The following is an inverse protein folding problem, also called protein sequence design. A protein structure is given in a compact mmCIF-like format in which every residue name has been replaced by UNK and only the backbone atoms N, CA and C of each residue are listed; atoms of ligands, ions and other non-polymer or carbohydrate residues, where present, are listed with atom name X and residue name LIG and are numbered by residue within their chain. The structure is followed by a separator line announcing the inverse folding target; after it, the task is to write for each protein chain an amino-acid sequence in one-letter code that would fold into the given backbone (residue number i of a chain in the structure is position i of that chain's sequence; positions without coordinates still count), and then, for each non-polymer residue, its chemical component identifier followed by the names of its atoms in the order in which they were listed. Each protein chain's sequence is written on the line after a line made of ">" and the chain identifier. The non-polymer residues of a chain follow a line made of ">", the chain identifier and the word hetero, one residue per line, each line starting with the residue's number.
data_IF_342701430453
#
_entry.id   IF_342701430453
#
_cell.length_a   1.000
_cell.length_b   1.000
_cell.length_c   1.000
_cell.angle_alpha   90.00
_cell.angle_beta   90.00
_cell.angle_gamma   90.00
#
_symmetry.space_group_name_H-M   'P 1'
#
loop_
_entity.id
_entity.type
_entity.pdbx_description
1 polymer ?
#
# COMPACT_ATOMS: atom_id res chain seq x y z
N UNK A 1 24.94 2.01 2.82
CA UNK A 1 24.20 0.95 2.10
C UNK A 1 22.68 0.71 2.23
N UNK A 2 21.94 0.84 1.05
CA UNK A 2 20.74 0.16 1.06
C UNK A 2 20.45 -0.78 0.26
N UNK A 3 19.58 -1.88 1.05
CA UNK A 3 18.98 -3.00 0.38
C UNK A 3 18.01 -2.49 0.50
N UNK A 4 17.01 -2.93 -0.92
CA UNK A 4 16.31 -2.77 -2.06
C UNK A 4 15.99 -3.37 -3.07
N UNK A 5 15.02 -4.68 -3.22
CA UNK A 5 14.13 -5.14 -3.77
C UNK A 5 13.22 -5.46 -4.46
N UNK A 6 11.86 -4.73 -3.87
CA UNK A 6 10.51 -5.42 -4.24
C UNK A 6 9.50 -4.33 -3.22
N UNK A 7 7.96 -4.20 -4.04
CA UNK A 7 7.06 -3.14 -2.70
C UNK A 7 6.12 -4.39 -2.82
N UNK A 8 5.51 -4.22 -1.91
CA UNK A 8 4.30 -4.87 -1.23
C UNK A 8 3.00 -3.96 -1.50
N UNK A 9 2.45 -4.75 -2.51
CA UNK A 9 1.09 -4.24 -2.96
C UNK A 9 -0.20 -4.57 -2.07
N UNK A 10 -0.62 -3.64 -0.96
CA UNK A 10 -1.14 -3.43 0.10
C UNK A 10 -2.41 -3.50 -0.26
N UNK A 11 -2.78 -2.66 -1.19
CA UNK A 11 -4.50 -2.98 -2.27
C UNK A 11 -4.43 -4.56 -2.06
N UNK A 12 -3.64 -5.22 -2.97
CA UNK A 12 -3.81 -6.78 -3.20
C UNK A 12 -4.26 -7.19 -1.70
N UNK A 13 -2.95 -6.80 -0.90
CA UNK A 13 -3.40 -7.76 0.34
C UNK A 13 -5.17 -7.65 1.20
N UNK A 14 -5.78 -5.97 0.80
CA UNK A 14 -6.77 -6.12 1.46
C UNK A 14 -7.64 -6.93 0.60
N UNK A 15 -7.63 -6.98 -0.44
CA UNK A 15 -8.47 -8.45 -1.61
C UNK A 15 -8.09 -9.59 -0.65
N UNK A 16 -6.73 -9.84 -0.37
CA UNK A 16 -6.73 -11.61 0.30
C UNK A 16 -7.39 -11.35 1.62
N UNK A 17 -7.39 -10.48 2.39
CA UNK A 17 -8.03 -10.25 4.00
C UNK A 17 -9.47 -10.40 3.30
N UNK A 18 -10.23 -9.89 2.48
CA UNK A 18 -11.61 -9.82 1.92
C UNK A 18 -12.14 -11.54 1.66
N UNK A 19 -11.00 -11.98 0.94
CA UNK A 19 -11.09 -13.46 0.25
C UNK A 19 -10.53 -14.54 0.71
N UNK A 20 -10.29 -14.50 2.11
CA UNK A 20 -9.71 -15.58 2.67
C UNK A 20 -8.14 -16.09 2.41
N UNK A 21 -7.60 -14.93 1.61
CA UNK A 21 -5.96 -15.20 0.77
C UNK A 21 -6.37 -15.89 -0.85
N UNK A 22 -7.21 -15.69 -1.12
CA UNK A 22 -7.59 -16.04 -2.61
C UNK A 22 -7.63 -14.99 -3.52
N UNK A 23 -6.99 -15.09 -4.23
CA UNK A 23 -6.62 -14.41 -5.53
C UNK A 23 -7.92 -14.21 -6.25
N UNK A 24 -8.13 -12.60 -6.03
CA UNK A 24 -9.76 -12.07 -7.00
C UNK A 24 -9.68 -12.48 -8.57
N UNK A 25 -8.58 -12.25 -9.39
CA UNK A 25 -8.47 -12.38 -10.64
C UNK A 25 -7.96 -14.27 -11.04
N UNK A 26 -7.18 -14.84 -10.64
CA UNK A 26 -6.15 -16.12 -10.48
C UNK A 26 -7.46 -17.19 -10.15
N UNK A 27 -8.61 -16.85 -9.01
CA UNK A 27 -9.29 -17.99 -7.98
C UNK A 27 -8.18 -19.21 -7.65
N UNK A 28 -7.17 -18.68 -7.42
CA UNK A 28 -5.77 -19.36 -6.40
C UNK A 28 -6.03 -19.06 -5.18
N UNK A 29 -5.68 -19.88 -3.98
CA UNK A 29 -5.29 -19.95 -2.90
C UNK A 29 -3.71 -19.30 -2.82
N UNK A 30 -3.41 -18.11 -2.53
CA UNK A 30 -2.33 -17.44 -2.69
C UNK A 30 -1.29 -16.95 -1.10
N UNK A 31 -2.21 -16.72 -0.26
CA UNK A 31 -1.99 -16.36 1.15
C UNK A 31 -2.69 -17.64 2.26
N UNK A 32 -1.74 -17.76 3.52
CA UNK A 32 -2.49 -18.88 4.12
C UNK A 32 -3.96 -18.81 3.98
N UNK A 33 -4.60 -19.58 4.34
CA UNK A 33 -6.51 -19.93 4.12
C UNK A 33 -6.86 -19.20 5.39
N UNK A 34 -7.20 -18.12 5.39
CA UNK A 34 -8.28 -17.30 6.68
C UNK A 34 -9.32 -17.35 6.24
N UNK A 35 -10.42 -17.30 7.27
CA UNK A 35 -12.02 -17.61 6.86
C UNK A 35 -11.99 -15.84 5.89
N UNK A 36 -13.01 -16.28 5.17
CA UNK A 36 -13.14 -15.24 4.56
C UNK A 36 -14.10 -14.38 4.53
N UNK A 37 -14.47 -12.84 4.61
CA UNK A 37 -15.84 -12.36 4.42
C UNK A 37 -16.60 -12.44 3.94
N UNK A 38 -17.53 -13.08 4.38
CA UNK A 38 -19.14 -13.31 3.69
C UNK A 38 -20.42 -12.89 3.61
N UNK A 39 -20.48 -11.48 4.57
CA UNK A 39 -21.43 -10.98 4.21
C UNK A 39 -21.87 -9.73 3.12
N UNK A 40 -22.86 -9.92 3.24
CA UNK A 40 -23.14 -9.09 2.05
C UNK A 40 -22.50 -7.49 2.21
N UNK A 41 -22.53 -6.56 2.94
CA UNK A 41 -21.85 -5.49 3.48
C UNK A 41 -20.78 -5.37 4.27
N UNK A 42 -19.58 -5.06 3.50
CA UNK A 42 -18.24 -4.81 4.37
C UNK A 42 -18.45 -4.03 5.78
N UNK A 43 -18.25 -5.35 7.13
CA UNK A 43 -18.05 -4.11 8.47
C UNK A 43 -16.58 -3.92 8.76
N UNK A 44 -16.50 -2.73 8.98
CA UNK A 44 -15.06 -2.30 9.48
C UNK A 44 -14.16 -3.16 10.45
N UNK A 45 -15.02 -3.59 11.43
CA UNK A 45 -14.08 -3.96 12.59
C UNK A 45 -13.50 -5.36 11.97
N UNK A 46 -14.29 -6.11 11.29
CA UNK A 46 -14.66 -7.49 10.42
C UNK A 46 -13.00 -7.66 9.68
N UNK A 47 -13.47 -6.46 8.76
CA UNK A 47 -12.05 -6.25 7.71
C UNK A 47 -10.82 -5.80 8.19
N UNK A 48 -10.83 -4.57 9.19
CA UNK A 48 -9.89 -4.42 10.23
C UNK A 48 -9.03 -5.59 10.63
N UNK A 49 -9.91 -6.38 11.19
CA UNK A 49 -9.09 -7.44 12.12
C UNK A 49 -8.42 -8.55 11.04
N UNK A 50 -9.10 -9.02 9.91
CA UNK A 50 -8.90 -9.63 8.92
C UNK A 50 -7.59 -8.82 7.77
N UNK A 51 -7.47 -7.96 7.62
CA UNK A 51 -6.56 -7.04 7.43
C UNK A 51 -5.32 -6.86 7.61
N UNK A 52 -5.45 -7.26 9.21
CA UNK A 52 -4.75 -6.81 10.15
C UNK A 52 -3.60 -8.38 10.34
N UNK A 53 -4.51 -9.75 10.10
CA UNK A 53 -3.65 -10.81 9.89
C UNK A 53 -3.22 -11.15 8.48
N UNK A 54 -3.91 -10.29 7.55
CA UNK A 54 -2.88 -10.89 6.00
C UNK A 54 -1.69 -9.82 5.81
N UNK A 55 -1.83 -8.49 6.61
CA UNK A 55 -0.61 -7.72 6.53
C UNK A 55 0.41 -8.18 7.22
N UNK A 56 0.55 -8.90 8.52
CA UNK A 56 1.46 -9.89 9.41
C UNK A 56 1.97 -11.05 8.18
N UNK A 57 0.75 -11.74 7.70
CA UNK A 57 1.31 -12.44 6.97
C UNK A 57 2.48 -12.09 5.41
N UNK A 58 2.07 -10.81 5.29
CA UNK A 58 2.67 -10.31 4.22
C UNK A 58 4.08 -9.73 4.29
N UNK A 59 4.33 -8.96 5.92
CA UNK A 59 5.05 -8.67 6.17
C UNK A 59 6.33 -9.63 6.31
N UNK A 60 5.70 -10.78 7.08
CA UNK A 60 6.51 -12.18 7.14
C UNK A 60 7.32 -13.11 5.63
N UNK A 61 6.37 -13.18 4.62
CA UNK A 61 6.97 -13.64 3.43
C UNK A 61 7.61 -12.10 2.69
N UNK A 62 7.53 -11.26 2.79
CA UNK A 62 7.83 -9.83 2.18
C UNK A 62 9.24 -10.02 2.81
N UNK A 63 9.80 -9.52 3.74
CA UNK A 63 11.21 -9.63 4.47
C UNK A 63 12.39 -10.62 4.00
N UNK A 64 11.05 -11.96 4.60
CA UNK A 64 12.29 -13.19 3.85
C UNK A 64 12.52 -13.18 2.52
N UNK A 65 11.99 -12.64 1.38
CA UNK A 65 12.04 -12.46 0.57
C UNK A 65 13.22 -11.93 -0.23
N UNK A 66 13.29 -10.31 0.85
CA UNK A 66 14.05 -9.26 0.56
C UNK A 66 15.54 -9.68 1.57
N UNK A 67 15.43 -10.73 2.19
CA UNK A 67 16.60 -11.33 2.34
C UNK A 67 17.15 -12.24 1.83
N UNK A 68 16.40 -12.87 1.00
CA UNK A 68 17.19 -14.10 -0.13
C UNK A 68 17.63 -13.21 -1.09
N UNK A 69 17.03 -12.10 -1.47
CA UNK A 69 17.39 -11.41 -2.66
C UNK A 69 18.96 -10.78 -2.26
N UNK A 70 18.79 -10.32 -0.58
CA UNK A 70 20.02 -9.55 -0.45
C UNK A 70 20.87 -10.55 -0.07
N UNK A 71 21.13 -11.63 0.02
CA UNK A 71 21.89 -12.55 -0.08
C UNK A 71 22.64 -12.94 -1.22
N UNK A 72 21.88 -13.28 -2.50
CA UNK A 72 21.90 -13.68 -3.49
C UNK A 72 22.96 -12.46 -3.99
N UNK A 73 23.06 -11.16 -4.11
CA UNK A 73 23.71 -10.29 -4.13
C UNK A 73 25.00 -10.29 -3.63
N UNK A 74 24.97 -10.53 -2.35
CA UNK A 74 25.33 -10.80 -1.51
C UNK A 74 26.82 -12.12 -2.08
N UNK A 75 26.38 -12.89 -2.55
CA UNK A 75 26.55 -14.32 -2.92
C UNK A 75 27.23 -13.96 -4.48
N UNK A 76 26.92 -13.55 -5.13
CA UNK A 76 27.35 -13.64 -7.25
C UNK A 76 27.69 -11.84 -6.61
N UNK A 77 27.63 -10.80 -6.63
CA UNK A 77 28.04 -9.45 -6.69
C UNK A 77 28.75 -9.38 -5.65
N UNK A 78 29.18 -9.44 -4.45
CA UNK A 78 29.94 -9.00 -3.37
C UNK A 78 29.66 -7.97 -2.87
N UNK A 79 28.21 -7.70 -3.07
CA UNK A 79 27.84 -6.25 -2.67
C UNK A 79 28.73 -5.86 -0.98
N UNK A 80 28.56 -6.23 0.04
CA UNK A 80 29.25 -6.29 0.91
C UNK A 80 30.49 -5.84 0.92
N UNK A 81 31.09 -7.00 0.34
CA UNK A 81 32.51 -7.20 0.42
C UNK A 81 33.20 -5.39 -0.43
N UNK A 82 32.33 -5.16 -1.19
CA UNK A 82 32.62 -3.61 -1.71
C UNK A 82 32.10 -2.45 -1.43
N UNK A 83 31.16 -2.70 -0.46
CA UNK A 83 31.06 -1.61 0.39
C UNK A 83 31.57 -1.39 1.50
N UNK A 84 32.91 -2.70 1.90
CA UNK A 84 34.01 -2.43 2.61
C UNK A 84 35.20 -1.49 2.37
N UNK A 85 34.99 -1.73 1.23
CA UNK A 85 36.30 -0.88 0.66
C UNK A 85 35.81 0.61 0.37
N UNK A 86 34.58 1.03 0.41
CA UNK A 86 34.43 2.39 0.03
C UNK A 86 34.17 2.93 1.45
N UNK A 87 33.61 2.42 2.82
CA UNK A 87 33.23 2.70 3.86
C UNK A 87 33.99 2.17 5.36
N UNK A 88 34.40 3.09 5.95
CA UNK A 88 34.96 2.08 7.12
C UNK A 88 33.90 1.57 8.31
N UNK A 89 33.03 2.12 7.80
CA UNK A 89 31.48 2.16 9.33
C UNK A 89 30.41 1.95 7.88
N UNK A 90 29.67 0.88 7.43
CA UNK A 90 28.91 0.80 6.78
C UNK A 90 27.68 0.41 7.67
N UNK A 91 26.85 1.86 7.41
CA UNK A 91 25.52 1.56 8.11
C UNK A 91 24.29 1.24 6.57
N UNK A 92 24.03 -0.04 7.58
CA UNK A 92 22.80 -0.40 6.38
C UNK A 92 21.06 -0.41 6.67
N UNK A 93 20.31 0.11 5.45
CA UNK A 93 19.23 0.33 5.69
C UNK A 93 18.07 -1.15 4.67
N UNK A 94 17.45 -1.52 5.34
CA UNK A 94 16.67 -2.69 4.46
C UNK A 94 15.37 -1.53 4.34
N UNK A 95 15.44 -1.55 2.81
CA UNK A 95 14.38 -0.64 2.31
C UNK A 95 13.20 -1.22 2.21
N UNK A 96 12.26 -1.05 2.19
CA UNK A 96 10.73 -1.31 1.53
C UNK A 96 10.16 -0.55 1.37
N UNK A 97 9.16 -1.14 0.78
CA UNK A 97 8.21 0.04 -0.31
C UNK A 97 6.56 -0.32 -0.34
N UNK A 98 5.94 0.19 -0.18
CA UNK A 98 4.56 0.02 -0.38
C UNK A 98 3.76 0.87 -1.97
N UNK A 99 3.09 -0.08 -2.07
CA UNK A 99 1.82 0.47 -3.41
C UNK A 99 0.44 0.51 -3.06
N UNK A 100 -0.23 1.14 -3.70
CA UNK A 100 -1.49 1.09 -3.57
C UNK A 100 -2.19 1.85 -2.04
N UNK A 101 -0.98 2.42 -1.84
CA UNK A 101 -1.44 3.24 0.02
C UNK A 101 -2.78 4.03 -0.02
N UNK A 102 -3.10 4.96 -0.88
CA UNK A 102 -4.04 5.91 -1.01
C UNK A 102 -5.47 4.92 -1.38
N UNK A 103 -5.26 4.19 -2.29
CA UNK A 103 -6.09 3.48 -2.60
C UNK A 103 -6.60 2.37 -1.16
N UNK A 104 -5.98 2.45 -0.42
CA UNK A 104 -6.23 1.43 0.56
C UNK A 104 -7.42 2.38 1.93
N UNK A 105 -6.48 3.36 2.35
CA UNK A 105 -7.19 4.80 2.72
C UNK A 105 -8.85 4.96 2.35
N UNK A 106 -8.57 5.14 1.45
CA UNK A 106 -9.82 5.77 0.50
C UNK A 106 -10.60 4.10 1.11
N UNK A 107 -10.38 2.79 0.58
CA UNK A 107 -11.32 2.08 0.89
C UNK A 107 -11.41 1.32 2.54
N UNK A 108 -10.76 1.80 3.25
CA UNK A 108 -11.26 1.58 4.70
C UNK A 108 -11.99 2.59 5.35
N UNK A 109 -11.81 3.95 4.37
CA UNK A 109 -12.34 5.19 4.72
C UNK A 109 -13.98 4.60 4.40
N UNK A 110 -14.16 4.30 3.47
CA UNK A 110 -15.46 3.78 2.48
C UNK A 110 -16.27 2.74 3.12
N UNK A 111 -15.81 1.81 3.94
CA UNK A 111 -15.76 0.82 4.71
C UNK A 111 -16.46 1.23 6.04
N UNK A 112 -15.59 2.38 6.85
CA UNK A 112 -16.54 3.17 7.65
C UNK A 112 -17.21 4.09 7.68
N UNK A 113 -17.37 4.88 6.62
CA UNK A 113 -18.61 6.11 6.87
C UNK A 113 -19.61 6.04 5.77
N UNK A 114 -19.02 5.06 4.38
CA UNK A 114 -20.23 4.35 3.55
C UNK A 114 -20.97 2.96 3.96
N UNK A 115 -21.68 2.84 3.19
CA UNK A 115 -21.96 1.64 2.84
C UNK A 115 -21.70 0.40 1.90
N UNK A 116 -20.64 -0.23 2.09
CA UNK A 116 -19.73 -0.94 1.07
C UNK A 116 -20.45 -2.67 0.42
N UNK A 117 -21.35 -2.63 -0.20
CA UNK A 117 -21.68 -3.66 -0.39
C UNK A 117 -20.78 -4.77 -1.52
N UNK A 118 -20.52 -5.77 -1.38
CA UNK A 118 -19.43 -7.22 -2.25
C UNK A 118 -20.41 -7.43 -3.12
N UNK A 119 -19.74 -7.19 -4.12
CA UNK A 119 -19.92 -8.40 -5.89
C UNK A 119 -19.39 -9.33 -5.88
N UNK A 120 -20.28 -10.44 -5.77
CA UNK A 120 -19.20 -12.11 -5.60
C UNK A 120 -19.20 -12.76 -6.97
N UNK A 121 -18.56 -13.47 -7.21
CA UNK A 121 -18.53 -14.26 -7.97
C UNK A 121 -19.77 -15.54 -7.79
N UNK A 122 -19.66 -16.70 -8.88
CA UNK A 122 -20.18 -17.71 -8.73
C UNK A 122 -19.41 -19.21 -7.44
N UNK A 123 -18.17 -18.95 -6.97
CA UNK A 123 -17.47 -19.05 -5.85
C UNK A 123 -17.41 -18.78 -4.91
N UNK A 124 -17.95 -17.41 -4.85
CA UNK A 124 -18.14 -16.34 -3.46
C UNK A 124 -17.46 -15.66 -3.58
N UNK A 125 -16.36 -15.44 -4.42
CA UNK A 125 -15.44 -14.37 -4.46
C UNK A 125 -15.46 -13.43 -4.57
N UNK A 126 -15.18 -12.07 -3.71
CA UNK A 126 -15.69 -10.81 -4.02
C UNK A 126 -14.84 -10.03 -5.01
N UNK A 127 -15.51 -9.41 -6.14
CA UNK A 127 -14.68 -9.39 -7.13
C UNK A 127 -14.87 -7.95 -7.71
N UNK A 128 -15.99 -7.31 -7.22
CA UNK A 128 -16.55 -6.16 -7.56
C UNK A 128 -17.01 -5.33 -6.10
N UNK A 129 -17.28 -4.08 -5.72
CA UNK A 129 -18.05 -3.62 -5.10
C UNK A 129 -18.97 -2.37 -5.23
N UNK A 130 -19.86 -1.94 -4.78
CA UNK A 130 -20.97 -1.12 -4.79
C UNK A 130 -21.36 -0.41 -3.24
N UNK A 131 -20.85 1.08 -4.15
CA UNK A 131 -20.81 2.02 -2.58
C UNK A 131 -22.02 3.06 -2.73
N UNK A 132 -22.54 2.52 -0.99
CA UNK A 132 -23.90 3.78 -0.94
C UNK A 132 -23.19 4.48 0.04
N UNK A 133 -23.43 6.11 -0.42
CA UNK A 133 -23.18 6.99 0.50
C UNK A 133 -21.88 7.85 0.13
N UNK A 134 -21.80 8.97 1.23
CA UNK A 134 -20.10 9.58 0.84
C UNK A 134 -19.18 9.31 2.07
N UNK A 135 -18.22 9.52 2.01
CA UNK A 135 -17.04 8.80 2.47
C UNK A 135 -15.80 10.15 2.54
N UNK A 136 -15.08 10.43 3.13
CA UNK A 136 -13.51 11.33 3.49
C UNK A 136 -12.66 10.47 2.52
N UNK A 137 -12.17 10.90 1.53
CA UNK A 137 -11.06 10.68 0.74
C UNK A 137 -9.83 11.43 1.09
N UNK A 138 -8.82 10.64 1.16
CA UNK A 138 -7.43 11.13 0.94
C UNK A 138 -6.97 11.92 0.16
N UNK A 139 -6.54 13.40 0.73
CA UNK A 139 -5.83 14.74 0.04
C UNK A 139 -7.02 15.62 -0.27
N UNK A 140 -7.70 15.67 1.24
CA UNK A 140 -9.06 16.85 1.20
C UNK A 140 -8.54 17.27 2.59
N UNK A 141 -7.43 17.02 2.89
CA UNK A 141 -7.11 17.59 4.11
C UNK A 141 -7.90 17.50 5.54
N UNK A 142 -8.48 15.98 5.47
CA UNK A 142 -10.27 15.48 6.01
C UNK A 142 -9.30 14.35 7.28
N UNK A 143 -9.09 14.79 8.74
CA UNK A 143 -8.59 13.88 9.34
C UNK A 143 -9.43 12.57 9.74
N UNK A 144 -10.63 12.06 9.03
CA UNK A 144 -10.87 11.05 9.02
C UNK A 144 -10.14 10.03 8.40
N UNK A 145 -9.96 10.58 6.87
CA UNK A 145 -8.83 9.81 6.47
C UNK A 145 -7.49 9.93 6.49
N UNK A 146 -7.11 11.10 7.13
CA UNK A 146 -5.85 11.21 7.44
C UNK A 146 -5.31 10.09 8.25
N UNK A 147 -6.07 10.16 9.29
CA UNK A 147 -6.07 9.11 10.33
C UNK A 147 -5.46 7.71 10.03
N UNK A 148 -6.23 7.58 9.02
CA UNK A 148 -6.53 5.80 8.35
C UNK A 148 -4.88 5.63 8.04
N UNK A 149 -4.10 6.74 6.85
CA UNK A 149 -2.83 6.93 5.95
C UNK A 149 -2.13 6.69 7.35
N UNK A 150 -2.00 7.37 8.37
CA UNK A 150 -0.97 7.30 9.39
C UNK A 150 -0.79 6.10 9.93
N UNK A 151 -2.24 6.01 10.27
CA UNK A 151 -2.25 4.30 10.96
C UNK A 151 -1.60 3.22 9.73
N UNK A 152 -2.35 3.09 8.53
CA UNK A 152 -1.69 2.46 7.86
C UNK A 152 0.05 2.41 7.34
N UNK A 153 0.75 2.90 7.28
CA UNK A 153 2.21 3.44 7.62
C UNK A 153 2.97 3.26 8.58
N UNK A 154 2.24 3.59 9.98
CA UNK A 154 2.95 3.30 10.87
C UNK A 154 2.32 1.56 11.46
N UNK A 155 1.78 1.05 10.97
CA UNK A 155 1.11 -0.40 11.30
C UNK A 155 1.95 -1.50 9.98
N UNK A 156 1.89 -1.14 9.29
CA UNK A 156 2.95 -2.32 8.38
C UNK A 156 4.21 -2.23 8.70
N UNK A 157 4.90 -0.73 8.42
CA UNK A 157 6.20 -1.02 9.36
C UNK A 157 6.47 -1.48 10.53
N UNK A 158 5.66 -1.33 11.76
CA UNK A 158 5.47 -2.10 12.88
C UNK A 158 6.02 -3.97 13.04
N UNK A 159 5.01 -3.84 11.93
CA UNK A 159 5.14 -5.64 11.62
C UNK A 159 6.44 -5.95 10.86
N UNK A 160 6.90 -4.93 9.46
CA UNK A 160 7.98 -5.38 9.07
C UNK A 160 9.56 -5.76 10.16
N UNK A 161 9.25 -4.24 11.21
CA UNK A 161 10.52 -4.67 12.30
C UNK A 161 9.94 -5.38 13.35
N UNK A 162 8.86 -6.47 12.91
CA UNK A 162 9.55 -7.56 14.18
C UNK A 162 10.17 -8.68 13.58
N UNK A 163 10.81 -8.72 12.06
CA UNK A 163 11.23 -9.81 11.36
C UNK A 163 12.91 -9.53 11.19
N UNK A 164 13.75 -10.29 11.52
CA UNK A 164 15.24 -10.39 11.20
C UNK A 164 15.54 -10.13 10.01
N UNK A 165 16.06 -8.83 9.83
CA UNK A 165 16.80 -8.70 8.59
C UNK A 165 18.06 -8.67 7.91
N UNK A 166 18.48 -8.81 6.64
CA UNK A 166 19.49 -9.66 6.39
C UNK A 166 20.77 -8.61 6.90
N UNK A 167 22.34 -9.45 7.52
CA UNK A 167 22.86 -8.50 8.10
C UNK A 167 22.59 -7.32 9.17
N UNK A 168 21.65 -8.04 9.72
CA UNK A 168 20.78 -6.73 11.05
C UNK A 168 20.59 -5.39 10.34
N UNK A 169 20.15 -5.15 9.36
CA UNK A 169 20.13 -4.15 8.61
C UNK A 169 18.71 -3.31 9.13
N UNK A 170 18.92 -1.84 9.07
CA UNK A 170 17.48 -1.27 9.68
C UNK A 170 16.28 -1.15 8.84
N UNK A 171 14.96 -1.83 9.00
CA UNK A 171 13.98 -1.89 8.50
C UNK A 171 13.52 -0.51 8.25
N UNK A 172 13.53 0.67 6.87
CA UNK A 172 13.30 1.94 6.83
C UNK A 172 11.57 1.59 5.11
N UNK A 173 11.15 2.41 5.28
CA UNK A 173 10.10 2.28 4.18
C UNK A 173 9.94 3.67 3.02
N UNK A 174 9.47 3.69 2.13
CA UNK A 174 9.16 4.57 1.04
C UNK A 174 7.58 4.23 0.78
N UNK A 175 6.84 5.60 0.37
CA UNK A 175 5.70 5.36 -0.43
C UNK A 175 6.05 6.06 -1.77
N UNK A 176 6.65 5.07 -2.58
CA UNK A 176 7.25 5.44 -3.97
C UNK A 176 6.97 4.28 -4.63
N UNK A 177 6.01 4.70 -6.15
CA UNK A 177 5.49 4.20 -7.31
C UNK A 177 5.42 4.62 -8.22
N UNK A 178 6.76 5.12 -9.17
CA UNK A 178 6.71 6.26 -9.89
C UNK A 178 5.89 5.69 -10.99
N UNK A 179 6.15 4.60 -12.11
CA UNK A 179 5.33 3.91 -13.21
C UNK A 179 5.41 2.69 -12.47
N UNK A 180 5.18 1.88 -11.82
CA UNK A 180 5.08 0.45 -11.30
C UNK A 180 3.49 0.13 -10.78
N UNK A 181 2.97 1.54 -10.22
CA UNK A 181 1.94 1.67 -10.07
C UNK A 181 0.88 1.28 -11.30
N UNK A 182 1.21 0.97 -12.57
CA UNK A 182 0.31 0.56 -13.76
C UNK A 182 0.53 -0.56 -13.72
N UNK A 183 1.37 -1.51 -13.65
CA UNK A 183 1.62 -2.81 -13.08
C UNK A 183 0.81 -3.77 -12.16
N UNK A 184 1.17 -2.71 -10.76
CA UNK A 184 0.42 -3.44 -9.73
C UNK A 184 -1.12 -3.20 -10.03
N UNK A 185 -1.15 -1.74 -10.33
CA UNK A 185 -2.92 -1.69 -11.38
C UNK A 185 -3.60 -2.98 -11.67
N UNK A 186 -2.96 -3.63 -13.26
CA UNK A 186 -2.90 -4.57 -13.78
C UNK A 186 -3.39 -6.24 -13.13
N UNK A 187 -2.45 -5.66 -12.32
CA UNK A 187 -2.50 -6.98 -11.23
C UNK A 187 -3.66 -7.04 -9.98
N UNK A 188 -3.69 -6.04 -9.32
CA UNK A 188 -5.30 -5.83 -8.80
C UNK A 188 -6.63 -5.63 -9.02
N UNK A 189 -7.40 -6.30 -8.59
CA UNK A 189 -9.47 -6.24 -9.09
C UNK A 189 -10.03 -5.07 -8.50
N UNK A 190 -10.99 -4.70 -8.63
CA UNK A 190 -11.92 -3.37 -7.94
C UNK A 190 -11.53 -3.73 -6.17
N UNK A 191 -11.87 -2.61 -5.99
CA UNK A 191 -11.25 -2.37 -4.96
C UNK A 191 -12.67 -1.29 -3.86
N UNK A 192 -12.64 -1.33 -2.67
CA UNK A 192 -13.42 -0.74 -1.65
C UNK A 192 -14.48 0.55 -1.69
N UNK A 193 -12.96 1.54 -2.78
CA UNK A 193 -12.94 3.02 -3.15
C UNK A 193 -13.45 3.18 -3.95
N UNK A 194 -14.11 2.39 -5.22
CA UNK A 194 -14.91 2.55 -6.58
C UNK A 194 -13.62 2.34 -7.72
N UNK A 195 -12.45 2.06 -7.03
CA UNK A 195 -11.38 1.71 -8.42
C UNK A 195 -11.75 0.44 -9.02
N UNK A 196 -11.30 0.19 -10.44
CA UNK A 196 -11.80 -0.82 -11.12
C UNK A 196 -10.78 -2.01 -11.63
N UNK A 197 -11.01 -3.14 -11.31
CA UNK A 197 -9.99 -4.01 -11.88
C UNK A 197 -9.26 -3.57 -13.15
N UNK A 198 -8.12 -3.50 -12.86
CA UNK A 198 -6.83 -3.13 -14.04
C UNK A 198 -6.50 -2.12 -14.13
N UNK A 199 -7.25 -0.98 -13.21
CA UNK A 199 -6.78 0.45 -13.22
C UNK A 199 -5.71 0.76 -13.14
N UNK A 200 -4.67 1.55 -12.97
CA UNK A 200 -3.38 1.93 -12.63
C UNK A 200 -3.74 2.25 -11.03
N UNK A 201 -2.80 1.71 -9.94
CA UNK A 201 -2.91 2.26 -8.73
C UNK A 201 -2.26 3.80 -8.61
N UNK A 202 -2.87 5.00 -7.71
CA UNK A 202 -2.11 6.20 -7.34
C UNK A 202 -0.91 6.08 -7.48
N UNK A 203 0.21 7.19 -8.07
CA UNK A 203 1.76 6.69 -7.97
C UNK A 203 1.99 7.00 -6.05
N UNK A 204 2.66 6.79 -5.87
CA UNK A 204 3.28 6.65 -3.97
C UNK A 204 2.48 7.27 -3.32
N UNK A 205 2.60 8.71 -2.91
CA UNK A 205 1.38 9.25 -1.88
C UNK A 205 0.28 9.96 -2.56
N UNK A 206 0.14 10.32 -3.60
CA UNK A 206 -0.40 11.02 -4.18
C UNK A 206 -1.79 10.10 -3.69
N UNK A 207 -2.99 11.69 -3.19
CA UNK A 207 -4.10 11.06 -3.61
C UNK A 207 -4.89 10.32 -4.67
N UNK A 208 -5.55 9.55 -4.56
CA UNK A 208 -6.21 8.29 -5.29
C UNK A 208 -7.06 9.39 -6.37
N UNK A 209 -6.84 8.71 -7.97
CA UNK A 209 -7.31 9.59 -9.07
C UNK A 209 -8.65 10.29 -8.62
N UNK A 210 -8.64 11.67 -8.95
CA UNK A 210 -10.15 12.26 -8.83
C UNK A 210 -10.50 12.28 -7.35
N UNK A 211 -9.66 11.75 -6.60
CA UNK A 211 -10.56 12.18 -4.52
C UNK A 211 -10.47 13.45 -4.24
N UNK A 212 -8.95 14.36 -4.70
CA UNK A 212 -9.29 15.49 -4.19
C UNK A 212 -9.89 16.36 -5.04
N UNK A 213 -10.62 16.81 -3.84
CA UNK A 213 -11.80 18.20 -4.31
C UNK A 213 -11.73 19.28 -3.43
N UNK A 214 -10.52 19.37 -2.41
CA UNK A 214 -10.72 20.42 -2.01
C UNK A 214 -9.65 21.62 -2.15
N UNK A 215 -8.64 21.12 -3.29
CA UNK A 215 -7.70 21.72 -3.93
C UNK A 215 -6.53 21.37 -3.32
N UNK A 216 -5.79 21.98 -4.11
CA UNK A 216 -3.88 21.90 -4.13
C UNK A 216 -3.26 21.90 -3.03
N UNK A 217 -3.47 22.73 -2.11
CA UNK A 217 -3.43 23.16 -0.57
C UNK A 217 -3.53 21.95 0.20
N UNK A 218 -5.02 21.75 0.35
CA UNK A 218 -5.40 20.58 1.40
C UNK A 218 -4.94 19.63 0.77
N UNK A 219 -4.80 18.69 -0.66
CA UNK A 219 -4.12 17.60 -1.06
C UNK A 219 -2.62 17.44 -0.45
N UNK A 220 -1.85 18.89 -0.20
CA UNK A 220 -0.70 18.99 0.30
C UNK A 220 -0.38 18.48 1.65
N UNK A 221 -1.64 19.22 1.95
CA UNK A 221 -1.89 19.12 3.82
C UNK A 221 -1.82 17.44 4.12
N UNK A 222 -2.78 16.54 3.56
CA UNK A 222 -2.97 15.24 4.00
C UNK A 222 -1.79 15.08 3.62
N UNK A 223 -0.92 15.03 3.24
CA UNK A 223 0.35 14.26 2.58
C UNK A 223 1.68 14.67 4.06
N UNK A 224 1.57 15.95 3.85
CA UNK A 224 2.24 16.51 5.19
C UNK A 224 2.33 16.14 6.41
N UNK A 225 1.12 15.28 6.91
CA UNK A 225 0.58 14.75 8.09
C UNK A 225 1.21 13.05 8.17
N UNK A 226 1.85 12.77 7.10
CA UNK A 226 2.67 11.41 7.09
C UNK A 226 3.68 11.26 8.16
N UNK A 227 3.50 10.03 8.83
CA UNK A 227 4.95 10.35 9.50
C UNK A 227 5.93 10.13 9.00
N UNK A 228 6.79 11.15 8.43
CA UNK A 228 8.19 10.42 8.07
C UNK A 228 9.27 10.35 8.44
N UNK A 229 8.97 10.16 9.74
CA UNK A 229 10.05 9.16 10.67
C UNK A 229 9.54 8.22 10.49
N UNK A 230 8.87 7.38 9.76
CA UNK A 230 8.56 6.23 9.47
C UNK A 230 8.88 5.94 8.06
N UNK A 231 9.17 6.76 7.32
CA UNK A 231 9.10 7.28 6.03
C UNK A 231 10.32 7.33 5.39
N UNK A 232 11.47 6.89 6.06
CA UNK A 232 12.94 7.57 5.89
C UNK A 232 13.18 7.41 4.64
N UNK A 233 12.69 6.47 3.91
CA UNK A 233 13.14 6.54 2.21
C UNK A 233 12.38 7.37 1.30
N UNK A 234 11.06 8.37 1.54
CA UNK A 234 10.95 9.11 1.28
C UNK A 234 9.57 9.11 0.75
N UNK A 235 8.81 10.00 -0.08
CA UNK A 235 7.76 9.57 -1.01
C UNK A 235 8.03 10.21 -1.92
N UNK A 236 7.22 9.82 -3.26
CA UNK A 236 6.77 10.55 -4.34
C UNK A 236 5.38 11.03 -4.57
N UNK A 237 4.92 12.77 -4.49
CA UNK A 237 3.74 13.19 -4.55
C UNK A 237 3.63 14.12 -5.98
N UNK A 238 3.41 13.89 -6.77
CA UNK A 238 3.28 14.55 -7.97
C UNK A 238 1.97 15.25 -8.33
N UNK A 239 2.49 16.79 -8.88
CA UNK A 239 1.60 17.59 -8.76
C UNK A 239 1.46 17.98 -10.23
N UNK A 240 0.17 18.33 -10.83
CA UNK A 240 0.49 19.43 -12.11
C UNK A 240 -0.68 20.06 -11.73
N UNK A 241 0.23 21.29 -12.52
CA UNK A 241 0.01 22.95 -12.29
C UNK A 241 -0.43 23.15 -13.98
N UNK A 242 -1.60 23.33 -14.07
CA UNK A 242 -1.59 23.95 -15.10
C UNK A 242 -1.18 25.72 -15.56
N UNK A 243 -0.93 25.91 -16.41
CA UNK A 243 -0.82 27.24 -16.32
C UNK A 243 -1.81 28.37 -17.05
N UNK A 244 -1.85 29.14 -15.89
CA UNK A 244 -3.35 30.25 -15.87
C UNK A 244 -2.81 31.18 -17.32
N UNK A 245 -1.95 31.00 -18.23
CA UNK A 245 -1.62 32.32 -19.11
C UNK A 245 -2.55 31.42 -20.61
N UNK A 246 -3.05 29.87 -20.41
CA UNK A 246 -3.89 29.70 -21.28
C UNK A 246 -5.43 29.71 -20.77
N UNK A 247 -5.91 30.24 -19.71
CA UNK A 247 -7.06 30.69 -19.47
C UNK A 247 -8.15 31.91 -19.84
N UNK A 248 -7.16 32.65 -20.00
CA UNK A 248 -7.53 34.22 -20.54
C UNK A 248 -7.80 34.38 -22.12
N UNK A 249 -8.24 33.71 -23.07
CA UNK A 249 -9.14 33.11 -23.91
C UNK A 249 -10.63 33.36 -24.09
#
# INVERSE_FOLDING_TARGET
>A
MQFFGARANLAKCLLYAINGGIDEKTKTQVAPKYRPITSEYLDYEEVMERYDQMMEWLADIYVNTLNLIQYMHDKYYYEAAEMALIDTDVRRTFATGIAGFSHVVDSLSAIKYAKVKTVRDEDGIAIDYEIEGDFPRYGNDDDRADDIAVWLLKEFLNKLKKHHTYRDSEPTTSILTITSNVVYGKATGSLPDGRKAGEPLSPGANPSYGAEQSGLLASLNSVAKLPYEWALDGISNTQTILSLIHISE
#
